data_IF_982583969690
#
_entry.id   IF_982583969690
#
_cell.length_a   1.000
_cell.length_b   1.000
_cell.length_c   1.000
_cell.angle_alpha   90.00
_cell.angle_beta   90.00
_cell.angle_gamma   90.00
#
_symmetry.space_group_name_H-M   'P 1'
#
loop_
_entity.id
_entity.type
_entity.pdbx_description
1 polymer ?
#
# COMPACT_ATOMS: atom_id res chain seq x y z
N UNK A 1 -1.18 -16.76 5.43
CA UNK A 1 -2.26 -16.31 3.91
C UNK A 1 -2.00 -17.33 2.90
N UNK A 2 -2.51 -17.45 1.86
CA UNK A 2 -1.95 -18.44 0.51
C UNK A 2 -2.85 -18.06 -0.33
N UNK A 3 -1.92 -18.10 -1.61
CA UNK A 3 -2.78 -17.44 -2.87
C UNK A 3 -3.29 -16.37 -3.07
N UNK A 4 -4.37 -15.36 -3.44
CA UNK A 4 -4.17 -14.15 -3.69
C UNK A 4 -4.58 -13.63 -2.39
N UNK A 5 -3.72 -12.53 -2.45
CA UNK A 5 -3.85 -11.59 -1.13
C UNK A 5 -3.62 -9.97 -1.87
N UNK A 6 -4.47 -9.63 -2.43
CA UNK A 6 -4.90 -8.42 -3.00
C UNK A 6 -5.48 -7.20 -2.53
N UNK A 7 -5.24 -6.25 -2.26
CA UNK A 7 -5.97 -5.23 -2.31
C UNK A 7 -6.31 -5.28 -0.74
N UNK A 8 -7.72 -5.00 -0.08
CA UNK A 8 -7.96 -5.15 1.12
C UNK A 8 -7.27 -6.69 1.98
N UNK A 9 -7.29 -7.64 1.07
CA UNK A 9 -6.74 -9.19 1.63
C UNK A 9 -5.23 -8.70 2.04
N UNK A 10 -4.48 -7.90 1.26
CA UNK A 10 -3.01 -7.50 1.91
C UNK A 10 -3.08 -6.54 3.00
N UNK A 11 -3.60 -5.23 3.05
CA UNK A 11 -4.05 -4.39 4.20
C UNK A 11 -4.37 -5.37 5.59
N UNK A 12 -5.59 -6.40 5.31
CA UNK A 12 -5.51 -7.03 6.55
C UNK A 12 -4.17 -7.85 6.88
N UNK A 13 -3.44 -8.48 6.10
CA UNK A 13 -2.38 -9.40 6.06
C UNK A 13 -1.05 -8.32 7.25
N UNK A 14 -0.76 -7.07 6.00
CA UNK A 14 0.47 -6.21 6.64
C UNK A 14 -0.13 -5.56 7.75
N UNK A 15 -1.09 -5.68 8.80
CA UNK A 15 -1.34 -4.95 9.71
C UNK A 15 -1.47 -6.27 10.90
N UNK A 16 -1.25 -6.97 10.49
CA UNK A 16 -1.02 -8.55 11.44
C UNK A 16 0.07 -8.23 12.25
N UNK A 17 -0.20 -8.43 13.49
CA UNK A 17 1.23 -8.95 14.43
C UNK A 17 2.42 -9.72 13.96
N UNK A 18 1.70 -11.16 12.82
CA UNK A 18 2.92 -12.07 12.58
C UNK A 18 1.76 -12.58 11.44
N UNK A 19 2.69 -12.56 10.07
CA UNK A 19 2.09 -13.62 9.10
C UNK A 19 2.64 -14.69 8.90
N UNK A 20 1.73 -15.58 8.47
CA UNK A 20 2.34 -16.93 8.09
C UNK A 20 2.11 -17.08 6.61
N UNK A 21 3.12 -17.01 5.70
CA UNK A 21 2.55 -17.20 4.14
C UNK A 21 2.92 -18.21 3.77
N UNK A 22 2.01 -18.92 3.17
CA UNK A 22 2.46 -20.16 1.76
C UNK A 22 3.36 -19.53 0.86
N UNK A 23 4.57 -19.88 0.41
CA UNK A 23 5.53 -19.38 -0.38
C UNK A 23 5.07 -18.62 -1.92
N UNK A 24 3.96 -19.64 -2.48
CA UNK A 24 3.47 -19.45 -3.25
C UNK A 24 2.00 -18.49 -2.88
N UNK A 25 3.02 -17.48 -2.97
CA UNK A 25 1.60 -16.19 -2.42
C UNK A 25 1.73 -15.03 -3.53
N UNK A 26 0.40 -14.59 -3.71
CA UNK A 26 0.71 -13.16 -4.86
C UNK A 26 0.10 -12.33 -4.05
N UNK A 27 0.85 -11.25 -3.58
CA UNK A 27 0.83 -10.19 -2.64
C UNK A 27 1.24 -8.60 -3.38
N UNK A 28 -0.25 -7.61 -2.92
CA UNK A 28 0.21 -6.39 -3.40
C UNK A 28 -1.28 -5.63 -3.12
N UNK A 29 -0.92 -4.00 -3.05
CA UNK A 29 -2.12 -3.07 -2.97
C UNK A 29 -2.62 -2.54 -4.58
N UNK A 30 -3.36 -3.13 -5.30
CA UNK A 30 -3.38 -2.90 -6.01
C UNK A 30 -4.89 -2.07 -6.78
N UNK A 31 -5.53 -1.26 -5.99
CA UNK A 31 -6.52 -0.54 -5.89
C UNK A 31 -6.37 0.49 -7.24
N UNK A 32 -5.10 0.98 -7.47
CA UNK A 32 -4.71 1.85 -8.33
C UNK A 32 -5.45 1.31 -9.88
N UNK A 33 -5.08 0.30 -9.92
CA UNK A 33 -6.18 -0.94 -10.94
C UNK A 33 -7.06 -0.72 -11.15
N UNK A 34 -7.94 -0.78 -10.38
CA UNK A 34 -9.57 -0.19 -10.51
C UNK A 34 -9.72 1.02 -10.23
N UNK A 35 -8.77 1.89 -10.18
CA UNK A 35 -8.84 3.20 -9.79
C UNK A 35 -9.90 4.20 -8.72
N UNK A 36 -8.85 3.03 -7.83
CA UNK A 36 -9.17 3.19 -6.34
C UNK A 36 -6.99 3.87 -5.48
N UNK A 37 -7.37 4.43 -4.29
CA UNK A 37 -6.08 3.99 -3.31
C UNK A 37 -6.18 3.46 -2.47
N UNK A 38 -5.36 2.54 -1.83
CA UNK A 38 -5.70 2.06 -0.45
C UNK A 38 -6.21 2.26 0.72
N UNK A 39 -7.73 2.38 0.68
CA UNK A 39 -8.17 2.74 2.25
C UNK A 39 -8.39 2.09 3.60
N UNK A 40 -7.80 0.77 3.66
CA UNK A 40 -7.69 -0.18 4.83
C UNK A 40 -6.68 0.29 5.43
N UNK A 41 -5.86 0.89 5.56
CA UNK A 41 -4.32 1.50 6.03
C UNK A 41 -3.00 0.78 5.40
N UNK A 42 -3.49 0.40 3.72
CA UNK A 42 -2.20 0.03 2.92
C UNK A 42 -1.17 1.02 2.65
N UNK A 43 -1.65 2.59 2.77
CA UNK A 43 -0.53 3.19 2.09
C UNK A 43 0.15 3.47 3.49
N UNK A 44 -0.89 3.76 4.56
CA UNK A 44 -0.01 4.02 6.41
C UNK A 44 1.27 3.06 6.57
N UNK A 45 0.86 1.49 6.42
CA UNK A 45 1.32 0.39 7.00
C UNK A 45 2.66 0.68 5.99
N UNK A 46 2.52 0.33 4.65
CA UNK A 46 3.67 0.28 3.36
C UNK A 46 4.48 1.61 3.89
N UNK A 47 3.90 2.61 3.85
CA UNK A 47 4.64 3.95 3.89
C UNK A 47 5.54 3.55 5.47
N UNK A 48 4.68 3.39 6.35
CA UNK A 48 5.60 3.05 7.58
C UNK A 48 6.97 2.35 7.70
N UNK A 49 6.59 1.42 7.19
CA UNK A 49 7.48 -0.01 6.89
C UNK A 49 8.71 0.66 5.98
N UNK A 50 8.65 1.48 4.67
CA UNK A 50 9.93 1.77 4.07
C UNK A 50 10.08 2.92 5.08
N UNK A 51 9.52 3.92 5.79
CA UNK A 51 10.26 5.23 6.79
C UNK A 51 11.43 4.49 7.35
N UNK A 52 11.31 3.05 8.19
CA UNK A 52 12.08 2.70 8.93
C UNK A 52 13.43 1.98 8.26
N UNK A 53 14.04 2.37 6.46
CA UNK A 53 14.99 2.29 6.44
C UNK A 53 16.01 3.00 6.76
N UNK A 54 17.31 2.65 6.04
CA UNK A 54 18.35 3.56 6.60
C UNK A 54 18.76 4.88 5.49
N UNK A 55 18.07 4.51 3.91
CA UNK A 55 17.70 5.28 3.10
C UNK A 55 16.93 6.61 3.37
N UNK A 56 15.70 5.90 4.08
CA UNK A 56 14.60 7.36 4.46
C UNK A 56 15.27 7.95 5.58
N UNK A 57 16.13 6.97 6.87
CA UNK A 57 16.58 8.26 7.94
C UNK A 57 17.69 9.74 7.15
N UNK A 58 18.26 8.92 5.89
CA UNK A 58 18.77 10.39 5.10
C UNK A 58 18.14 10.90 4.42
N UNK A 59 17.04 11.01 3.65
CA UNK A 59 15.73 11.37 3.05
C UNK A 59 14.45 11.16 3.19
N UNK A 60 13.95 12.15 3.81
CA UNK A 60 12.71 12.01 4.32
C UNK A 60 11.67 11.85 2.87
N UNK A 61 12.00 12.16 1.69
CA UNK A 61 11.21 11.75 0.82
C UNK A 61 11.46 10.72 0.13
N UNK A 62 12.25 9.55 0.41
CA UNK A 62 12.40 8.46 -0.07
C UNK A 62 11.73 7.41 0.03
N UNK A 63 11.17 7.16 1.45
CA UNK A 63 9.99 6.01 1.63
C UNK A 63 8.52 6.73 0.84
N UNK A 64 7.91 8.31 0.81
CA UNK A 64 7.25 8.31 0.53
C UNK A 64 6.96 7.79 -1.64
N UNK A 65 7.89 8.36 -1.57
CA UNK A 65 8.44 8.52 -3.20
C UNK A 65 8.60 6.71 -3.95
N UNK A 66 9.11 5.53 -3.03
CA UNK A 66 8.86 4.49 -3.21
C UNK A 66 7.82 3.37 -2.69
N UNK A 67 7.16 4.33 -2.16
CA UNK A 67 5.86 3.66 -2.00
C UNK A 67 4.96 3.90 -3.18
N UNK A 68 4.49 5.66 -3.44
CA UNK A 68 4.06 5.92 -4.45
C UNK A 68 4.22 5.16 -5.49
N UNK A 69 5.38 4.83 -5.84
CA UNK A 69 5.91 3.62 -6.83
C UNK A 69 4.84 2.54 -6.80
N UNK A 70 5.18 1.69 -5.91
CA UNK A 70 4.52 0.86 -5.87
C UNK A 70 3.34 0.16 -5.69
N UNK A 71 2.93 1.41 -4.99
CA UNK A 71 0.71 1.37 -5.31
C UNK A 71 0.75 2.10 -6.29
N UNK A 72 1.04 2.95 -6.99
CA UNK A 72 0.77 3.60 -8.39
C UNK A 72 0.60 2.51 -9.64
N UNK A 73 1.96 1.74 -9.71
CA UNK A 73 2.00 0.87 -10.32
C UNK A 73 1.63 -0.63 -10.31
N UNK A 74 0.58 -1.01 -8.80
CA UNK A 74 0.04 -2.09 -8.62
C UNK A 74 0.97 -2.95 -8.56
N UNK A 75 1.98 -3.06 -7.68
CA UNK A 75 3.76 -4.23 -8.15
C UNK A 75 2.84 -4.86 -7.33
N UNK A 76 2.62 -6.50 -7.98
CA UNK A 76 2.85 -7.62 -6.82
C UNK A 76 3.94 -8.05 -6.52
N UNK A 77 4.09 -8.47 -5.58
CA UNK A 77 4.78 -10.12 -5.25
C UNK A 77 4.38 -11.32 -5.41
N UNK A 78 4.79 -12.16 -6.40
CA UNK A 78 4.27 -13.66 -7.00
C UNK A 78 4.83 -14.84 -5.89
N UNK A 79 5.44 -14.47 -4.83
CA UNK A 79 6.42 -15.33 -3.77
C UNK A 79 6.82 -14.73 -2.60
N UNK A 80 6.47 -15.28 -1.36
CA UNK A 80 7.44 -14.63 -0.27
C UNK A 80 9.08 -13.87 -0.72
N UNK A 81 9.48 -14.65 -1.15
CA UNK A 81 11.03 -13.63 -1.71
C UNK A 81 10.71 -12.88 -1.88
N UNK A 82 10.02 -12.66 -3.31
CA UNK A 82 9.56 -10.88 -3.33
C UNK A 82 9.06 -10.01 -2.56
N UNK A 83 7.77 -10.62 -2.54
CA UNK A 83 7.38 -9.96 -1.18
C UNK A 83 8.39 -9.11 0.36
N UNK A 84 9.56 -9.78 0.67
CA UNK A 84 9.80 -9.22 1.46
C UNK A 84 11.08 -7.88 0.74
N UNK A 85 11.29 -8.08 -0.01
CA UNK A 85 11.80 -6.15 -0.16
C UNK A 85 11.15 -5.72 -0.97
N UNK A 86 9.77 -5.72 -1.02
CA UNK A 86 8.36 -4.98 -1.59
C UNK A 86 8.15 -4.51 0.35
N UNK A 87 8.83 -4.68 0.97
CA UNK A 87 8.15 -4.95 2.96
C UNK A 87 5.97 -5.62 2.74
N UNK A 88 6.40 -5.98 2.12
CA UNK A 88 4.98 -6.79 2.01
C UNK A 88 4.77 -7.90 3.11
N UNK A 89 5.87 -8.33 3.69
CA UNK A 89 6.17 -9.30 4.07
C UNK A 89 7.49 -8.76 5.43
N UNK A 90 7.67 -9.05 6.59
CA UNK A 90 8.58 -8.84 7.15
C UNK A 90 9.69 -9.97 7.60
N UNK A 91 11.15 -9.59 7.99
CA UNK A 91 11.84 -10.92 7.94
C UNK A 91 11.34 -11.77 9.07
N UNK A 92 11.25 -11.46 10.03
CA UNK A 92 10.76 -12.35 11.07
C UNK A 92 9.52 -13.15 10.54
N UNK A 93 8.94 -12.83 9.70
CA UNK A 93 7.28 -13.37 9.31
C UNK A 93 7.65 -14.87 8.98
N UNK A 94 6.93 -15.53 9.45
CA UNK A 94 7.00 -16.95 8.63
C UNK A 94 7.00 -17.28 6.93
N UNK A 95 7.67 -17.96 6.45
CA UNK A 95 7.47 -18.81 5.28
C UNK A 95 7.28 -20.06 5.49
N UNK A 96 6.29 -20.64 4.61
CA UNK A 96 5.82 -22.45 4.75
C UNK A 96 5.64 -22.66 3.11
N UNK A 97 6.46 -23.96 3.13
CA UNK A 97 6.47 -24.49 2.10
C UNK A 97 4.72 -25.73 1.84
N UNK A 98 4.38 -25.96 2.97
CA UNK A 98 3.70 -27.16 3.30
C UNK A 98 2.15 -26.00 3.09
N UNK A 99 1.38 -26.33 2.43
CA UNK A 99 0.31 -25.30 2.63
C UNK A 99 -0.62 -25.82 3.51
N UNK A 100 -0.61 -27.37 4.08
CA UNK A 100 -1.21 -27.84 5.47
C UNK A 100 -0.78 -27.67 5.95
N UNK A 101 0.65 -26.91 6.60
CA UNK A 101 1.09 -26.54 7.77
C UNK A 101 0.60 -25.44 8.20
N UNK A 102 0.04 -24.49 7.23
CA UNK A 102 -0.24 -23.36 7.69
C UNK A 102 -1.04 -23.08 9.05
N UNK A 103 -2.13 -23.87 9.22
CA UNK A 103 -2.62 -23.69 10.54
C UNK A 103 -1.99 -23.96 11.76
N UNK A 104 -1.02 -25.27 11.59
CA UNK A 104 -0.22 -25.69 12.82
C UNK A 104 0.78 -24.79 13.18
N UNK A 105 1.39 -24.17 12.12
CA UNK A 105 2.19 -22.83 12.45
C UNK A 105 2.00 -21.71 12.93
N UNK A 106 0.67 -21.37 12.24
CA UNK A 106 0.14 -20.27 13.03
C UNK A 106 -0.39 -20.50 14.34
N UNK A 107 -1.22 -21.39 14.99
CA UNK A 107 -1.17 -22.15 16.08
C UNK A 107 0.06 -22.04 17.16
N UNK A 108 1.32 -22.45 16.64
CA UNK A 108 2.11 -22.22 17.61
C UNK A 108 2.45 -21.08 17.41
N UNK A 109 2.60 -19.91 16.47
CA UNK A 109 3.06 -19.05 17.06
C UNK A 109 2.53 -18.04 17.43
N UNK A 110 1.01 -18.18 17.93
CA UNK A 110 0.02 -17.97 18.76
C UNK A 110 0.28 -18.11 20.23
N UNK A 111 0.37 -19.82 20.14
CA UNK A 111 0.51 -20.32 21.60
C UNK A 111 1.94 -19.24 22.24
N UNK A 112 3.21 -19.54 21.37
CA UNK A 112 4.27 -18.80 21.81
C UNK A 112 4.59 -17.48 22.20
N UNK A 113 3.65 -16.77 21.68
CA UNK A 113 3.41 -15.17 22.34
C UNK A 113 2.15 -14.78 22.75
N UNK A 114 1.59 -15.48 23.68
CA UNK A 114 0.72 -14.86 24.44
C UNK A 114 0.37 -13.79 25.23
N UNK A 115 1.41 -13.32 25.38
CA UNK A 115 2.00 -12.16 25.72
C UNK A 115 1.88 -11.04 25.01
N UNK A 116 0.56 -10.66 24.14
CA UNK A 116 0.41 -9.45 23.41
C UNK A 116 0.64 -8.36 23.79
N UNK A 117 1.17 -7.52 22.98
CA UNK A 117 1.46 -5.90 23.59
C UNK A 117 1.35 -5.25 22.34
N UNK A 118 0.20 -4.25 22.33
CA UNK A 118 0.17 -3.56 21.13
C UNK A 118 1.13 -2.47 20.26
N UNK A 119 1.65 -2.51 19.22
CA UNK A 119 2.51 -1.97 18.81
C UNK A 119 2.65 -0.22 18.95
N UNK A 120 3.12 0.55 19.13
CA UNK A 120 3.08 1.88 19.29
C UNK A 120 2.72 2.17 17.91
N UNK A 121 1.68 3.44 18.16
CA UNK A 121 1.41 4.02 16.96
C UNK A 121 2.28 4.45 16.10
N UNK A 122 2.19 4.31 15.02
CA UNK A 122 3.20 5.45 14.04
C UNK A 122 2.96 6.60 13.68
N UNK A 123 4.14 7.85 13.53
CA UNK A 123 4.42 8.65 13.30
C UNK A 123 4.79 9.26 12.06
N UNK A 124 4.25 10.50 11.28
CA UNK A 124 4.95 10.20 10.12
C UNK A 124 5.29 12.11 10.25
N UNK A 125 6.51 12.50 9.53
CA UNK A 125 6.84 13.72 9.20
C UNK A 125 6.93 13.93 7.57
N UNK A 126 5.98 14.35 7.03
CA UNK A 126 5.74 14.48 5.27
C UNK A 126 6.06 15.95 5.07
N UNK A 127 6.52 16.11 3.53
CA UNK A 127 6.72 17.40 3.36
C UNK A 127 5.52 17.79 2.97
N UNK A 128 4.80 17.54 2.43
CA UNK A 128 3.27 18.09 2.39
C UNK A 128 3.56 18.28 0.70
N UNK A 129 2.44 19.96 0.51
CA UNK A 129 2.56 20.25 -1.46
C UNK A 129 4.30 19.86 -1.94
N UNK A 130 5.37 20.47 -0.99
CA UNK A 130 6.91 20.25 -1.89
C UNK A 130 6.81 18.66 -2.52
N UNK A 131 6.54 17.88 -1.27
CA UNK A 131 6.67 16.02 -2.12
C UNK A 131 5.45 15.64 -3.08
N UNK A 132 4.27 16.52 -2.74
CA UNK A 132 2.85 16.17 -3.55
C UNK A 132 3.77 16.51 -5.22
N UNK A 133 4.36 17.48 -5.60
CA UNK A 133 4.76 18.17 -6.37
C UNK A 133 6.02 17.54 -7.17
N UNK A 134 6.15 16.93 -6.49
CA UNK A 134 7.39 15.68 -7.26
C UNK A 134 6.39 14.66 -7.42
N UNK A 135 5.99 14.26 -6.86
CA UNK A 135 5.02 13.23 -7.17
C UNK A 135 4.13 13.64 -8.48
N UNK A 136 3.43 14.17 -8.76
CA UNK A 136 3.00 14.82 -9.47
C UNK A 136 3.76 14.72 -11.09
N UNK A 137 4.87 15.74 -11.08
CA UNK A 137 5.63 15.39 -11.94
C UNK A 137 5.73 14.19 -12.74
N UNK A 138 5.91 13.12 -11.72
CA UNK A 138 6.10 12.15 -12.29
C UNK A 138 4.99 11.33 -12.94
N UNK A 139 4.27 11.84 -12.41
CA UNK A 139 2.42 11.11 -13.24
C UNK A 139 2.55 12.19 -14.66
N UNK A 140 2.35 13.56 -14.77
CA UNK A 140 2.41 14.30 -15.97
C UNK A 140 3.67 13.71 -17.04
N UNK A 141 4.86 13.35 -16.63
CA UNK A 141 5.85 12.48 -17.37
C UNK A 141 5.45 11.43 -17.75
N UNK A 142 4.53 10.35 -17.15
CA UNK A 142 4.28 9.22 -17.26
C UNK A 142 2.66 9.89 -18.47
N UNK A 143 1.88 10.77 -18.02
CA UNK A 143 0.83 11.23 -19.07
C UNK A 143 1.59 11.24 -20.46
N UNK A 144 2.64 12.28 -20.48
CA UNK A 144 2.82 12.48 -21.92
C UNK A 144 3.61 11.30 -22.50
N UNK A 145 3.88 10.43 -22.01
CA UNK A 145 4.07 9.24 -22.47
C UNK A 145 3.10 8.21 -22.96
N UNK A 146 2.18 8.26 -22.26
CA UNK A 146 1.01 7.83 -22.64
C UNK A 146 1.14 6.24 -21.93
N UNK A 147 1.66 6.32 -20.77
CA UNK A 147 1.92 5.33 -20.08
C UNK A 147 0.34 4.90 -19.32
N UNK A 148 -0.41 6.24 -18.14
CA UNK A 148 -1.50 6.86 -18.11
C UNK A 148 -2.53 7.47 -18.67
N UNK A 149 -3.38 6.99 -18.44
CA UNK A 149 -4.66 8.51 -19.33
C UNK A 149 -5.44 9.26 -18.32
N UNK A 150 -6.25 9.68 -19.01
CA UNK A 150 -6.65 11.11 -17.42
C UNK A 150 -7.66 10.44 -16.59
N UNK A 151 -8.05 9.36 -16.23
CA UNK A 151 -8.60 9.20 -14.74
C UNK A 151 -7.42 8.48 -13.69
N UNK A 152 -6.02 7.90 -14.87
CA UNK A 152 -4.65 7.54 -14.20
C UNK A 152 -3.79 8.79 -13.31
N UNK A 153 -3.97 10.18 -13.90
CA UNK A 153 -3.71 10.97 -13.23
C UNK A 153 -4.55 11.62 -11.88
N UNK A 154 -5.75 11.08 -11.92
CA UNK A 154 -6.68 11.49 -11.18
C UNK A 154 -6.67 10.57 -9.69
N UNK A 155 -6.42 9.70 -10.21
CA UNK A 155 -6.13 8.11 -9.10
C UNK A 155 -4.40 8.78 -8.60
N UNK A 156 -3.39 9.21 -9.61
CA UNK A 156 -2.15 8.96 -8.69
C UNK A 156 -2.05 10.53 -8.11
N UNK A 157 -3.07 11.74 -8.60
CA UNK A 157 -3.02 12.58 -7.49
C UNK A 157 -3.71 12.52 -6.25
N UNK A 158 -4.84 11.55 -5.94
CA UNK A 158 -4.93 11.45 -4.57
C UNK A 158 -4.03 10.43 -4.29
N UNK A 159 -3.22 9.36 -4.74
CA UNK A 159 -2.38 8.33 -3.84
C UNK A 159 -1.08 9.57 -3.63
N UNK A 160 -0.98 10.72 -4.50
CA UNK A 160 -0.06 11.35 -3.78
C UNK A 160 -0.53 12.34 -2.82
N UNK A 161 -1.67 12.72 -2.76
CA UNK A 161 -2.06 13.66 -1.37
C UNK A 161 -2.23 12.90 -0.33
N UNK A 162 -2.50 11.36 -0.69
CA UNK A 162 -1.70 10.00 0.97
C UNK A 162 -0.68 10.44 0.78
N UNK A 163 0.32 10.37 0.40
CA UNK A 163 1.56 9.59 0.61
C UNK A 163 2.38 11.11 1.11
N UNK A 164 1.99 12.17 0.21
CA UNK A 164 2.54 13.25 0.97
C UNK A 164 2.26 14.05 2.51
N UNK A 165 1.03 13.62 2.97
CA UNK A 165 0.10 13.64 3.88
C UNK A 165 -0.44 15.22 4.12
N UNK A 166 -1.12 15.48 3.06
CA UNK A 166 -1.90 16.33 2.72
C UNK A 166 -1.66 17.60 2.62
N UNK A 167 -2.03 18.38 3.46
CA UNK A 167 -1.90 19.99 3.53
C UNK A 167 -1.28 19.67 4.75
N UNK A 168 0.09 19.37 5.16
CA UNK A 168 0.85 19.39 6.01
C UNK A 168 2.25 19.96 5.88
N UNK A 169 3.29 20.42 6.66
CA UNK A 169 4.57 20.58 6.92
C UNK A 169 5.42 19.53 6.95
N UNK A 170 7.17 19.51 6.86
CA UNK A 170 7.99 18.47 7.31
C UNK A 170 7.98 18.70 9.10
N UNK A 171 7.91 19.84 9.62
CA UNK A 171 7.53 20.06 11.04
C UNK A 171 6.62 19.61 11.82
N UNK A 172 5.49 19.02 11.04
CA UNK A 172 4.48 18.67 11.73
C UNK A 172 4.25 16.83 11.59
N UNK A 173 4.66 16.43 13.11
CA UNK A 173 3.68 15.22 13.31
C UNK A 173 2.69 14.81 12.80
N UNK A 174 2.41 13.70 12.20
CA UNK A 174 1.36 13.09 11.38
C UNK A 174 0.83 12.17 12.38
N UNK A 175 -0.20 11.49 12.84
CA UNK A 175 -0.48 10.43 13.35
C UNK A 175 -0.96 9.24 12.43
N UNK A 176 -1.43 7.85 12.68
CA UNK A 176 -2.07 6.86 12.02
C UNK A 176 -3.13 7.38 11.72
N UNK A 177 -4.22 8.26 12.36
CA UNK A 177 -5.25 8.41 12.57
C UNK A 177 -5.35 9.36 11.24
N UNK A 178 -4.25 10.59 11.07
CA UNK A 178 -4.89 11.22 10.21
C UNK A 178 -4.20 10.62 8.48
N UNK A 179 -3.26 9.68 8.89
CA UNK A 179 -3.02 9.01 7.68
C UNK A 179 -4.40 7.96 7.12
N UNK A 180 -4.98 7.25 7.80
CA UNK A 180 -6.51 6.88 7.59
C UNK A 180 -7.40 7.68 6.93
N UNK A 181 -7.41 8.92 7.88
CA UNK A 181 -8.70 9.87 7.24
C UNK A 181 -8.20 10.44 5.66
N UNK A 182 -6.72 10.69 5.18
CA UNK A 182 -6.35 10.82 4.16
C UNK A 182 -6.48 9.87 3.25
N UNK A 183 -6.12 8.54 3.85
CA UNK A 183 -6.80 7.01 2.63
C UNK A 183 -8.15 7.27 2.54
N UNK A 184 -9.36 7.50 3.72
CA UNK A 184 -10.71 7.57 3.61
C UNK A 184 -11.21 8.35 2.38
N UNK A 185 -10.49 9.77 2.60
CA UNK A 185 -11.08 11.05 2.13
C UNK A 185 -10.47 10.93 0.92
N UNK A 186 -9.51 10.38 -0.30
CA UNK A 186 -9.01 10.13 -1.46
C UNK A 186 -9.54 8.75 -1.75
N UNK A 187 -10.15 7.87 -1.06
CA UNK A 187 -11.20 6.71 -1.48
C UNK A 187 -12.33 7.63 -1.69
N UNK A 188 -13.46 7.77 -0.65
CA UNK A 188 -14.19 9.03 -0.97
C UNK A 188 -14.55 9.64 -2.43
N UNK A 189 -13.40 10.42 -2.79
CA UNK A 189 -13.82 11.07 -4.25
C UNK A 189 -12.88 10.24 -5.45
N UNK A 190 -12.90 9.37 -5.32
CA UNK A 190 -12.93 8.27 -6.18
C UNK A 190 -13.55 7.17 -6.65
N UNK A 191 -14.24 7.01 -5.40
CA UNK A 191 -15.90 5.78 -5.48
C UNK A 191 -16.29 6.41 -6.17
N UNK A 192 -16.82 7.91 -6.16
CA UNK A 192 -17.88 8.51 -6.57
C UNK A 192 -17.63 8.84 -7.72
N UNK A 193 -16.31 8.97 -8.70
CA UNK A 193 -15.95 9.24 -9.38
C UNK A 193 -16.15 8.10 -10.58
N UNK A 194 -17.22 8.47 -11.81
CA UNK A 194 -18.17 7.95 -12.86
C UNK A 194 -17.03 7.06 -13.71
N UNK A 195 -15.22 7.23 -13.93
CA UNK A 195 -14.34 6.57 -14.83
C UNK A 195 -13.83 5.57 -13.73
N UNK A 196 -14.19 5.81 -12.03
CA UNK A 196 -13.44 4.87 -11.58
C UNK A 196 -14.69 3.02 -11.12
N UNK A 197 -15.79 3.94 -11.31
CA UNK A 197 -17.32 3.32 -11.11
C UNK A 197 -16.93 2.22 -12.43
N UNK A 198 -16.61 2.36 -13.35
CA UNK A 198 -16.86 1.85 -14.87
C UNK A 198 -15.31 1.05 -15.01
N UNK A 199 -14.14 1.10 -14.37
CA UNK A 199 -13.22 0.21 -13.93
C UNK A 199 -13.51 -0.67 -12.72
N UNK A 200 -14.28 -0.87 -11.95
CA UNK A 200 -14.82 -1.44 -11.38
C UNK A 200 -15.72 -2.58 -11.72
N UNK A 201 -16.50 -1.95 -12.58
CA UNK A 201 -17.48 -2.73 -13.39
C UNK A 201 -17.20 -3.65 -14.21
N UNK A 202 -15.80 -3.06 -15.26
CA UNK A 202 -15.28 -3.73 -16.10
C UNK A 202 -14.28 -4.89 -15.72
N UNK A 203 -13.92 -4.63 -14.68
CA UNK A 203 -12.99 -5.50 -13.89
C UNK A 203 -13.68 -6.88 -13.06
N UNK A 204 -15.01 -6.52 -13.29
CA UNK A 204 -16.01 -7.19 -11.84
C UNK A 204 -16.46 -8.18 -13.40
N UNK A 205 -17.01 -7.57 -14.68
CA UNK A 205 -17.53 -8.37 -15.52
C UNK A 205 -16.65 -9.26 -16.52
N UNK A 206 -15.37 -9.00 -16.17
CA UNK A 206 -14.42 -9.15 -17.40
C UNK A 206 -12.57 -9.96 -16.73
N UNK A 207 -12.68 -9.86 -15.29
CA UNK A 207 -11.27 -10.18 -14.83
C UNK A 207 -10.15 -9.09 -14.98
N UNK A 208 -10.75 -8.30 -15.97
CA UNK A 208 -9.33 -7.23 -17.12
C UNK A 208 -9.70 -6.19 -16.06
N UNK A 209 -8.08 -5.71 -16.19
CA UNK A 209 -8.22 -4.21 -16.10
C UNK A 209 -9.01 -2.80 -16.89
N UNK A 210 -9.49 -2.05 -17.03
CA UNK A 210 -9.98 -1.27 -17.59
C UNK A 210 -9.42 0.10 -17.87
N UNK A 211 -8.49 0.95 -18.78
CA UNK A 211 -7.52 2.06 -18.92
C UNK A 211 -8.41 3.00 -19.45
N UNK A 212 -8.84 3.88 -18.40
CA UNK A 212 -9.58 5.00 -19.30
C UNK A 212 -9.04 6.74 -18.90
#
# INVERSE_FOLDING_TARGET
>A
PSGLVLGGGEEVAIQSNFVVAHTNIVMGLVETGVGLVPAGGGCKEVLWRWSQTEEAKKDPDYAPLKVFNIIGYATTATSTVEAEPLKFIKPEDKKVMNRNSLFEVSKKLIEDNKNFTPPKECTFNLSGKPLKDKMVKILEKLYNEKVILDHGMVVGEELANVLSGGNTSIDKTLSEDDLYRLELESFMKLIENKNTQDRIKHTLATGKPLVN
#
